data_IF_271608094825
#
_entry.id   IF_271608094825
#
_cell.length_a   1.000
_cell.length_b   1.000
_cell.length_c   1.000
_cell.angle_alpha   90.00
_cell.angle_beta   90.00
_cell.angle_gamma   90.00
#
_symmetry.space_group_name_H-M   'P 1'
#
loop_
_entity.id
_entity.type
_entity.pdbx_description
1 polymer ?
#
# COMPACT_ATOMS: atom_id res chain seq x y z
N UNK A 1 -13.42 3.54 -46.06
CA UNK A 1 -12.22 4.16 -45.78
C UNK A 1 -13.12 5.40 -44.34
N UNK A 2 -12.27 4.55 -43.34
CA UNK A 2 -12.54 4.36 -42.02
C UNK A 2 -12.23 6.09 -41.71
N UNK A 3 -13.19 6.68 -40.98
CA UNK A 3 -12.82 8.42 -40.68
C UNK A 3 -11.95 7.61 -39.23
N UNK A 4 -10.65 8.29 -39.07
CA UNK A 4 -9.59 8.41 -38.46
C UNK A 4 -10.18 8.79 -37.11
N UNK A 5 -10.38 8.23 -36.14
CA UNK A 5 -10.90 8.94 -34.82
C UNK A 5 -10.41 10.31 -34.81
N UNK A 6 -11.38 11.19 -34.21
CA UNK A 6 -10.67 12.39 -34.43
C UNK A 6 -10.42 12.53 -32.50
N UNK A 7 -8.92 12.54 -32.69
CA UNK A 7 -8.01 12.89 -31.36
C UNK A 7 -8.58 14.02 -30.57
N UNK A 8 -9.24 14.89 -31.19
CA UNK A 8 -9.66 16.16 -30.36
C UNK A 8 -11.01 15.92 -29.32
N UNK A 9 -11.57 15.15 -30.14
CA UNK A 9 -13.03 14.84 -29.77
C UNK A 9 -12.60 13.24 -28.60
N UNK A 10 -11.87 12.78 -28.54
CA UNK A 10 -11.50 11.74 -27.60
C UNK A 10 -10.58 12.06 -26.52
N UNK A 11 -10.10 13.55 -26.88
CA UNK A 11 -9.30 14.23 -26.02
C UNK A 11 -10.54 15.29 -25.05
N UNK A 12 -11.26 15.95 -26.05
CA UNK A 12 -12.46 16.63 -25.21
C UNK A 12 -13.34 15.80 -24.00
N UNK A 13 -13.89 13.98 -24.51
CA UNK A 13 -14.71 13.71 -23.69
C UNK A 13 -13.77 13.60 -22.38
N UNK A 14 -12.40 12.91 -22.35
CA UNK A 14 -11.59 12.44 -21.30
C UNK A 14 -11.37 13.84 -20.42
N UNK A 15 -11.11 15.20 -20.84
CA UNK A 15 -11.04 16.38 -19.95
C UNK A 15 -12.49 16.64 -19.27
N UNK A 16 -13.58 16.64 -19.95
CA UNK A 16 -15.12 16.45 -19.38
C UNK A 16 -14.86 16.03 -18.17
N UNK A 17 -14.93 13.79 -18.89
CA UNK A 17 -15.11 13.37 -17.49
C UNK A 17 -13.95 13.81 -17.03
N UNK A 18 -12.78 13.93 -16.53
CA UNK A 18 -11.92 14.39 -15.15
C UNK A 18 -12.20 15.87 -14.45
N UNK A 19 -13.34 16.96 -15.47
CA UNK A 19 -13.52 18.06 -15.15
C UNK A 19 -14.72 17.93 -14.22
N UNK A 20 -15.82 16.96 -14.40
CA UNK A 20 -16.94 16.88 -13.93
C UNK A 20 -17.11 16.32 -12.43
N UNK A 21 -15.89 16.10 -11.95
CA UNK A 21 -15.88 15.30 -10.87
C UNK A 21 -16.52 14.13 -10.01
N UNK A 22 -16.85 13.61 -9.27
CA UNK A 22 -17.54 12.36 -9.03
C UNK A 22 -18.93 12.26 -9.08
N UNK A 23 -19.79 12.60 -10.36
CA UNK A 23 -20.75 12.05 -10.85
C UNK A 23 -21.41 11.23 -9.70
N UNK A 24 -22.31 10.74 -9.15
CA UNK A 24 -23.02 9.86 -8.03
C UNK A 24 -23.74 8.40 -9.12
N UNK A 25 -23.54 9.02 -10.78
CA UNK A 25 -24.19 8.32 -11.46
C UNK A 25 -23.49 7.81 -12.89
N UNK A 26 -22.21 8.07 -12.92
CA UNK A 26 -21.31 8.00 -13.83
C UNK A 26 -20.87 6.06 -14.13
N UNK A 27 -20.85 6.00 -12.37
CA UNK A 27 -19.96 4.71 -11.75
C UNK A 27 -20.85 3.11 -12.92
N UNK A 28 -21.82 3.59 -13.62
CA UNK A 28 -22.70 2.75 -14.11
C UNK A 28 -22.21 2.93 -15.74
N UNK A 29 -21.59 3.92 -16.14
CA UNK A 29 -21.47 3.94 -17.62
C UNK A 29 -20.51 3.07 -18.36
N UNK A 30 -20.81 1.83 -18.39
CA UNK A 30 -19.76 0.75 -19.06
C UNK A 30 -19.45 1.28 -20.77
N UNK A 31 -18.23 1.22 -20.77
CA UNK A 31 -17.45 1.60 -22.51
C UNK A 31 -17.30 -0.02 -23.02
N UNK A 32 -17.46 -0.64 -24.17
CA UNK A 32 -17.67 -2.04 -24.98
C UNK A 32 -16.23 -1.64 -25.72
N UNK A 33 -15.66 -2.08 -25.91
CA UNK A 33 -13.93 -2.02 -26.68
C UNK A 33 -14.27 -3.44 -27.97
N UNK A 34 -13.77 -3.04 -29.18
CA UNK A 34 -14.01 -3.84 -30.58
C UNK A 34 -12.73 -4.95 -30.41
N UNK A 35 -12.53 -5.58 -31.39
CA UNK A 35 -11.45 -6.16 -32.00
C UNK A 35 -10.15 -5.66 -32.07
N UNK A 36 -10.49 -4.52 -33.01
CA UNK A 36 -9.29 -3.37 -33.81
C UNK A 36 -9.13 -2.14 -32.64
N UNK A 37 -9.92 -1.96 -31.66
CA UNK A 37 -9.70 -0.92 -30.60
C UNK A 37 -10.60 -0.15 -30.70
N UNK A 38 -11.92 -0.06 -31.29
CA UNK A 38 -13.03 0.81 -31.87
C UNK A 38 -13.51 0.81 -30.11
N UNK A 39 -13.93 2.40 -29.62
CA UNK A 39 -14.81 2.17 -28.50
C UNK A 39 -16.02 2.55 -28.50
N UNK A 40 -16.88 2.11 -27.92
CA UNK A 40 -18.40 1.97 -28.12
C UNK A 40 -18.73 2.62 -26.53
N UNK A 41 -19.60 4.72 -26.56
CA UNK A 41 -19.87 4.62 -25.34
C UNK A 41 -21.86 4.76 -25.05
N UNK A 42 -22.23 3.19 -25.77
CA UNK A 42 -23.44 3.52 -25.98
C UNK A 42 -23.90 2.27 -26.73
N UNK A 43 -24.90 2.18 -27.66
CA UNK A 43 -25.35 1.04 -28.64
C UNK A 43 -24.01 0.09 -29.40
N UNK A 44 -23.70 -0.86 -29.24
CA UNK A 44 -22.47 -1.54 -29.77
C UNK A 44 -22.90 -2.57 -30.82
N UNK A 45 -22.58 -2.88 -31.31
CA UNK A 45 -22.91 -3.94 -33.04
C UNK A 45 -22.76 -5.11 -31.72
N UNK A 46 -23.85 -5.79 -31.36
CA UNK A 46 -24.00 -7.20 -31.13
C UNK A 46 -23.54 -8.45 -32.26
N UNK A 47 -22.84 -8.19 -33.16
CA UNK A 47 -22.34 -9.80 -34.38
C UNK A 47 -21.30 -9.49 -33.89
N UNK A 48 -20.24 -9.04 -32.96
CA UNK A 48 -18.86 -9.36 -32.78
C UNK A 48 -18.59 -9.28 -30.82
N UNK A 49 -17.75 -10.21 -30.64
CA UNK A 49 -17.48 -10.14 -29.14
C UNK A 49 -16.69 -8.90 -28.89
N UNK A 50 -17.20 -8.16 -27.69
CA UNK A 50 -17.18 -6.91 -27.21
C UNK A 50 -15.78 -6.78 -25.89
N UNK A 51 -15.08 -6.48 -25.52
CA UNK A 51 -14.36 -6.23 -24.42
C UNK A 51 -15.27 -4.86 -23.43
N UNK A 52 -15.84 -5.30 -22.53
CA UNK A 52 -16.13 -4.35 -21.81
C UNK A 52 -15.60 -3.60 -20.36
N UNK A 53 -15.51 -2.01 -20.39
CA UNK A 53 -14.26 -1.83 -19.28
C UNK A 53 -15.63 -0.39 -18.70
N UNK A 54 -15.49 -0.15 -17.22
CA UNK A 54 -16.02 0.34 -16.40
C UNK A 54 -15.48 2.04 -16.46
N UNK A 55 -15.82 3.02 -17.14
CA UNK A 55 -15.22 4.52 -17.72
C UNK A 55 -15.05 5.07 -16.35
N UNK A 56 -14.42 4.57 -15.48
CA UNK A 56 -13.97 4.69 -14.08
C UNK A 56 -12.17 5.03 -14.18
N UNK A 57 -11.84 6.19 -13.44
CA UNK A 57 -10.67 6.46 -13.54
C UNK A 57 -9.37 5.29 -13.66
N UNK A 58 -8.31 5.66 -14.13
CA UNK A 58 -7.39 4.76 -14.51
C UNK A 58 -6.65 4.52 -13.08
N UNK A 59 -7.11 5.27 -12.37
CA UNK A 59 -5.62 6.01 -10.94
C UNK A 59 -6.76 5.07 -9.37
N UNK A 60 -5.68 4.30 -8.79
CA UNK A 60 -6.01 3.67 -7.47
C UNK A 60 -7.03 3.28 -6.90
N UNK A 61 -7.04 2.38 -5.72
CA UNK A 61 -8.40 1.76 -5.43
C UNK A 61 -9.04 2.91 -4.70
N UNK A 62 -10.79 3.11 -5.32
CA UNK A 62 -11.41 4.28 -5.99
C UNK A 62 -11.02 5.10 -4.52
N UNK A 63 -11.41 6.58 -4.26
CA UNK A 63 -10.89 7.62 -3.41
C UNK A 63 -11.84 7.49 -2.03
N UNK A 64 -12.79 6.80 -2.24
CA UNK A 64 -13.59 6.35 -1.32
C UNK A 64 -13.10 5.26 -0.22
N UNK A 65 -11.91 3.89 -0.68
CA UNK A 65 -11.05 2.99 0.21
C UNK A 65 -10.76 3.64 0.58
N UNK A 66 -9.54 5.15 -0.21
CA UNK A 66 -8.41 5.13 0.49
C UNK A 66 -8.27 6.19 1.41
N UNK A 67 -10.05 6.93 1.95
CA UNK A 67 -10.57 7.99 2.35
C UNK A 67 -10.77 7.00 3.85
N UNK A 68 -11.56 5.81 3.44
CA UNK A 68 -11.99 5.08 4.58
C UNK A 68 -10.74 4.61 5.27
N UNK A 69 -9.61 3.64 4.67
CA UNK A 69 -8.58 3.36 5.32
C UNK A 69 -8.26 4.37 6.27
N UNK A 70 -7.77 5.36 5.43
CA UNK A 70 -7.24 6.73 6.47
C UNK A 70 -7.96 7.39 7.69
N UNK A 71 -9.35 7.22 7.84
CA UNK A 71 -10.61 7.27 9.13
C UNK A 71 -9.87 6.37 10.03
N UNK A 72 -10.13 4.98 9.58
CA UNK A 72 -9.79 3.67 10.23
C UNK A 72 -8.28 3.97 11.02
N UNK A 73 -7.58 3.82 9.97
CA UNK A 73 -6.16 3.92 10.66
C UNK A 73 -5.70 5.44 11.03
N UNK A 74 -6.24 6.61 11.24
CA UNK A 74 -6.36 7.38 12.02
C UNK A 74 -7.20 7.33 13.75
N UNK A 75 -8.16 6.62 13.39
CA UNK A 75 -8.77 6.37 15.03
C UNK A 75 -7.50 4.83 15.83
N UNK A 76 -7.18 4.00 15.11
CA UNK A 76 -6.22 3.35 15.42
C UNK A 76 -4.91 3.52 16.07
N UNK A 77 -4.03 4.49 15.37
CA UNK A 77 -2.93 5.40 15.39
C UNK A 77 -3.49 6.34 16.78
N UNK A 78 -4.29 7.02 16.98
CA UNK A 78 -4.47 8.12 18.35
C UNK A 78 -5.20 7.09 19.33
N UNK A 79 -5.76 5.49 19.30
CA UNK A 79 -6.31 5.05 20.45
C UNK A 79 -4.70 3.77 21.18
N UNK A 80 -4.26 3.14 19.76
CA UNK A 80 -3.03 1.79 20.59
C UNK A 80 -1.71 2.15 19.64
N UNK A 81 -1.80 3.10 18.91
CA UNK A 81 0.11 3.12 18.56
C UNK A 81 0.83 4.70 19.87
N UNK A 82 1.86 3.87 20.25
CA UNK A 82 2.64 5.38 21.10
C UNK A 82 2.01 6.39 21.03
N UNK A 83 1.93 7.44 21.97
CA UNK A 83 2.14 8.67 22.46
C UNK A 83 3.04 9.82 21.62
N UNK A 84 4.09 9.19 20.78
CA UNK A 84 4.63 9.89 19.94
C UNK A 84 4.44 9.76 18.34
N UNK A 85 3.54 9.07 18.59
CA UNK A 85 3.28 8.40 16.75
C UNK A 85 2.59 9.88 16.05
N UNK A 86 3.28 10.23 15.22
CA UNK A 86 3.22 11.34 14.27
C UNK A 86 2.74 10.99 12.96
N UNK A 87 1.73 11.42 12.58
CA UNK A 87 1.49 11.62 10.79
C UNK A 87 2.32 12.50 10.28
N UNK A 88 3.25 11.89 9.17
CA UNK A 88 4.25 12.66 8.17
C UNK A 88 3.40 12.66 7.03
N UNK A 89 3.24 13.23 6.07
CA UNK A 89 2.00 13.84 4.83
C UNK A 89 3.33 15.08 4.19
N UNK A 90 4.23 14.14 3.78
CA UNK A 90 5.38 15.14 2.73
C UNK A 90 4.83 14.31 0.82
N UNK A 91 5.48 14.84 -0.07
CA UNK A 91 5.37 14.48 -1.49
C UNK A 91 6.31 13.41 -1.41
N UNK A 92 6.75 13.15 -1.15
CA UNK A 92 8.51 11.88 -0.75
C UNK A 92 8.15 10.58 0.32
N UNK A 93 6.73 11.25 1.22
CA UNK A 93 6.74 10.18 2.58
C UNK A 93 5.36 10.31 3.24
N UNK A 94 4.35 9.67 2.73
CA UNK A 94 3.37 9.18 3.45
C UNK A 94 3.02 8.54 4.78
N UNK A 95 2.75 8.74 5.79
CA UNK A 95 2.68 7.46 6.69
C UNK A 95 2.78 7.69 8.20
N UNK A 96 3.22 7.22 9.14
CA UNK A 96 3.25 6.69 10.55
C UNK A 96 4.87 7.17 11.12
N UNK A 97 5.42 8.06 11.53
CA UNK A 97 6.16 8.04 12.43
C UNK A 97 6.60 7.66 13.95
N UNK A 98 6.81 6.67 14.84
CA UNK A 98 6.78 6.56 16.13
C UNK A 98 7.80 5.26 16.67
N UNK A 99 8.09 5.85 17.76
CA UNK A 99 9.50 5.09 18.49
C UNK A 99 8.93 4.26 19.72
N UNK A 100 8.93 2.78 19.73
CA UNK A 100 8.94 2.32 21.26
C UNK A 100 10.06 1.62 21.40
N UNK A 101 10.19 1.39 22.89
CA UNK A 101 10.77 0.74 23.69
C UNK A 101 10.71 -0.57 23.86
N UNK A 102 11.90 -1.05 23.85
CA UNK A 102 11.50 -2.66 23.48
C UNK A 102 11.75 -3.36 25.30
N UNK A 103 11.73 -4.51 25.53
CA UNK A 103 11.45 -5.20 26.94
C UNK A 103 12.65 -5.25 27.34
N UNK A 104 13.94 -5.14 26.34
CA UNK A 104 16.16 -4.97 26.97
C UNK A 104 15.88 -3.34 27.02
N UNK A 105 15.01 -2.37 26.91
CA UNK A 105 15.19 -0.70 26.93
C UNK A 105 15.74 -0.34 26.05
N UNK A 106 16.04 -1.31 24.92
CA UNK A 106 16.93 -0.22 23.12
C UNK A 106 15.26 0.50 23.26
N UNK A 107 15.39 1.61 22.23
CA UNK A 107 14.40 2.52 21.78
C UNK A 107 14.17 1.86 20.12
N UNK A 108 13.71 2.27 19.31
CA UNK A 108 13.52 1.74 18.00
C UNK A 108 12.31 2.74 17.64
N UNK A 109 13.13 3.77 16.31
CA UNK A 109 12.18 4.14 15.64
C UNK A 109 11.98 3.68 14.06
N UNK A 110 10.65 4.00 14.05
CA UNK A 110 10.05 3.54 12.70
C UNK A 110 9.26 4.19 12.03
N UNK A 111 8.87 3.69 10.86
CA UNK A 111 8.08 4.36 9.52
C UNK A 111 7.21 3.36 8.97
N UNK A 112 6.07 3.13 9.49
CA UNK A 112 4.74 2.67 9.23
C UNK A 112 4.05 3.21 7.65
N UNK A 113 4.28 2.77 6.37
CA UNK A 113 3.28 3.60 5.19
C UNK A 113 2.67 2.35 4.23
N UNK A 114 1.87 3.25 3.40
CA UNK A 114 1.19 2.08 3.11
C UNK A 114 1.29 2.26 1.43
N UNK A 115 1.85 1.04 0.41
CA UNK A 115 2.74 1.45 -1.07
C UNK A 115 1.78 1.17 -1.96
N UNK A 116 0.48 1.39 -1.39
CA UNK A 116 -0.40 0.91 -2.37
C UNK A 116 -1.60 -0.28 -2.09
N UNK A 117 -0.53 -1.33 -2.02
CA UNK A 117 -1.79 -2.76 -1.63
C UNK A 117 -1.52 -3.03 0.33
N UNK A 118 -0.57 -2.62 0.45
CA UNK A 118 -0.15 -3.44 1.81
C UNK A 118 0.60 -2.20 2.08
N UNK A 119 0.48 -2.19 4.58
CA UNK A 119 1.20 -1.68 5.10
C UNK A 119 2.87 -2.38 5.16
N UNK A 120 4.02 -1.18 5.10
CA UNK A 120 5.42 -1.74 5.25
C UNK A 120 6.03 -0.87 5.98
N UNK A 121 6.89 -1.49 7.15
CA UNK A 121 7.38 -1.29 8.39
C UNK A 121 9.29 -0.83 7.85
N UNK A 122 9.53 0.51 7.83
CA UNK A 122 10.87 0.84 8.06
C UNK A 122 11.04 1.13 9.08
N UNK A 123 12.66 0.15 9.66
CA UNK A 123 13.17 0.93 10.35
C UNK A 123 14.09 2.56 10.60
N UNK A 124 14.11 3.34 11.24
CA UNK A 124 15.02 4.38 10.88
C UNK A 124 15.76 4.66 12.23
N UNK A 125 16.09 4.01 12.95
CA UNK A 125 17.13 3.77 14.12
C UNK A 125 16.90 3.01 14.89
N UNK A 126 17.51 2.21 15.46
CA UNK A 126 18.83 2.44 15.18
C UNK A 126 19.24 1.87 13.99
N UNK A 127 20.19 2.23 13.33
CA UNK A 127 20.68 1.69 11.71
C UNK A 127 21.12 0.29 12.10
N UNK A 128 20.61 -0.34 11.35
CA UNK A 128 21.06 -2.12 11.55
C UNK A 128 20.92 -2.50 9.96
N UNK A 129 19.98 -1.82 9.16
CA UNK A 129 20.15 -2.66 7.56
C UNK A 129 21.96 -2.51 7.29
N UNK A 130 21.90 -3.26 6.40
CA UNK A 130 23.07 -4.27 5.97
C UNK A 130 24.35 -4.68 7.19
N UNK A 131 23.74 -4.85 8.20
CA UNK A 131 24.61 -5.45 9.55
C UNK A 131 23.94 -6.36 9.97
N UNK A 132 22.55 -7.14 9.85
CA UNK A 132 21.95 -7.74 9.98
C UNK A 132 21.34 -8.18 8.95
N UNK A 133 21.55 -9.74 8.82
CA UNK A 133 21.01 -10.60 7.75
C UNK A 133 19.71 -10.35 7.28
N UNK A 134 19.20 -10.44 5.98
CA UNK A 134 17.46 -10.32 5.82
C UNK A 134 16.88 -11.65 6.31
N UNK A 135 17.90 -12.97 6.36
CA UNK A 135 16.86 -14.32 6.74
C UNK A 135 17.40 -14.34 8.98
N UNK A 136 18.39 -13.49 8.87
CA UNK A 136 19.15 -13.65 10.43
C UNK A 136 17.76 -12.58 10.84
N UNK A 137 17.59 -11.47 10.86
CA UNK A 137 17.08 -10.05 11.22
C UNK A 137 15.27 -10.18 10.78
N UNK A 138 14.91 -10.30 9.44
CA UNK A 138 13.86 -10.15 9.23
C UNK A 138 13.98 -8.52 8.73
N UNK A 139 14.98 -8.00 8.40
CA UNK A 139 15.42 -6.62 8.30
C UNK A 139 15.77 -6.76 6.45
N UNK A 140 15.38 -6.21 5.43
CA UNK A 140 15.96 -5.75 4.59
C UNK A 140 17.18 -4.78 4.13
N UNK A 141 17.98 -4.95 3.42
CA UNK A 141 18.94 -4.21 3.09
C UNK A 141 18.56 -2.67 2.78
N UNK A 142 17.41 -2.11 2.76
CA UNK A 142 16.62 -1.05 2.30
C UNK A 142 16.22 -0.16 4.14
N UNK A 143 16.41 -1.49 5.19
CA UNK A 143 15.93 -0.67 6.16
C UNK A 143 14.34 -1.18 6.10
N UNK A 144 13.92 -1.79 5.40
CA UNK A 144 12.29 -2.56 5.40
C UNK A 144 11.95 -3.47 6.71
N UNK A 145 11.48 -3.86 6.95
CA UNK A 145 10.87 -5.09 7.90
C UNK A 145 10.19 -5.78 7.00
N UNK A 146 10.71 -7.82 7.23
CA UNK A 146 9.86 -8.59 6.82
C UNK A 146 8.58 -8.45 7.68
N UNK A 147 7.68 -8.38 7.72
CA UNK A 147 6.59 -8.33 8.15
C UNK A 147 5.52 -9.74 7.97
N UNK A 148 5.95 -10.22 6.46
CA UNK A 148 4.66 -11.53 6.08
C UNK A 148 5.30 -12.48 5.52
N UNK A 149 5.45 -13.92 4.99
CA UNK A 149 6.24 -14.40 3.96
C UNK A 149 5.53 -13.68 2.65
N UNK A 150 4.67 -13.39 2.42
CA UNK A 150 4.00 -12.58 0.61
C UNK A 150 5.00 -12.09 0.31
N UNK A 151 4.52 -11.84 -0.92
CA UNK A 151 6.06 -11.47 -1.92
C UNK A 151 6.58 -10.30 -1.77
N UNK A 152 6.37 -9.22 -0.72
CA UNK A 152 6.79 -7.73 -0.49
C UNK A 152 6.55 -7.22 1.16
N UNK A 153 6.24 -8.69 1.79
CA UNK A 153 6.75 -8.52 3.40
C UNK A 153 6.14 -7.43 4.12
N UNK A 154 4.66 -7.01 3.44
CA UNK A 154 3.87 -6.18 4.42
C UNK A 154 2.58 -6.88 4.80
N UNK A 155 1.46 -6.09 5.94
CA UNK A 155 0.56 -6.34 6.05
C UNK A 155 -0.57 -5.73 5.84
N UNK A 156 -1.69 -6.24 5.44
CA UNK A 156 -3.22 -5.47 5.14
C UNK A 156 -3.13 -4.11 5.82
N UNK A 157 -3.29 -4.26 7.38
CA UNK A 157 -3.64 -3.10 7.76
C UNK A 157 -2.45 -2.61 8.73
N UNK A 158 -2.33 -1.18 8.84
CA UNK A 158 -2.27 -0.28 10.26
C UNK A 158 -1.46 -1.30 11.28
N UNK A 159 -2.80 -1.62 11.98
CA UNK A 159 -2.59 -2.71 13.07
C UNK A 159 -1.69 -3.76 13.06
N UNK A 160 -1.70 -4.86 12.33
CA UNK A 160 -1.34 -5.76 12.01
C UNK A 160 0.51 -5.53 11.59
N UNK A 161 0.41 -4.22 10.88
CA UNK A 161 2.11 -3.71 10.49
C UNK A 161 2.88 -3.52 12.08
N UNK A 162 2.06 -2.77 13.16
CA UNK A 162 2.28 -1.95 14.16
C UNK A 162 3.26 -3.20 15.04
N UNK A 163 1.85 -4.18 14.91
CA UNK A 163 1.77 -5.42 16.17
C UNK A 163 3.34 -6.19 15.73
N UNK A 164 2.86 -6.16 14.47
CA UNK A 164 4.84 -7.39 13.94
C UNK A 164 5.70 -6.60 14.08
N UNK A 165 5.86 -5.24 13.76
CA UNK A 165 7.09 -4.32 14.00
C UNK A 165 7.07 -4.05 15.88
N UNK A 166 6.42 -4.31 16.46
CA UNK A 166 6.82 -4.24 17.60
C UNK A 166 7.60 -5.77 18.17
N UNK A 167 6.34 -6.55 17.75
CA UNK A 167 6.90 -8.30 17.85
C UNK A 167 9.09 -8.37 17.38
N UNK A 168 8.70 -7.68 16.65
CA UNK A 168 9.97 -7.85 15.39
C UNK A 168 11.12 -6.53 16.00
N UNK A 169 10.83 -5.94 17.23
CA UNK A 169 12.03 -4.94 18.31
C UNK A 169 12.40 -5.69 19.20
N UNK A 170 11.16 -6.82 19.40
CA UNK A 170 11.51 -7.64 20.57
C UNK A 170 12.52 -9.04 19.97
N UNK A 171 12.31 -9.52 19.00
CA UNK A 171 13.01 -10.52 18.25
C UNK A 171 14.15 -9.88 17.84
N UNK A 172 14.72 -8.42 17.37
CA UNK A 172 15.92 -7.95 16.96
C UNK A 172 16.81 -7.77 18.55
N UNK A 173 15.99 -7.58 19.79
CA UNK A 173 17.10 -7.64 20.37
C UNK A 173 17.79 -9.11 21.03
N UNK A 174 16.95 -9.92 20.89
CA UNK A 174 17.46 -10.77 21.03
C UNK A 174 18.51 -11.50 19.91
N UNK A 175 18.71 -11.23 18.77
CA UNK A 175 19.63 -11.06 17.40
C UNK A 175 20.59 -10.55 17.92
N UNK A 176 20.34 -8.77 18.53
CA UNK A 176 21.80 -8.10 18.89
C UNK A 176 22.25 -8.74 20.23
N UNK A 177 21.73 -9.92 20.62
CA UNK A 177 22.76 -10.67 21.76
C UNK A 177 23.38 -11.64 21.53
N UNK A 178 23.31 -12.22 20.33
CA UNK A 178 24.00 -12.95 19.75
C UNK A 178 23.34 -14.42 19.28
N UNK A 179 22.23 -14.54 19.43
CA UNK A 179 21.23 -15.39 18.87
C UNK A 179 19.89 -15.52 17.97
N UNK A 180 19.52 -16.25 17.60
CA UNK A 180 18.82 -16.35 16.66
C UNK A 180 17.36 -15.99 16.63
N UNK A 181 16.90 -15.58 15.66
CA UNK A 181 15.54 -14.24 16.06
C UNK A 181 13.97 -15.24 16.04
N UNK A 182 13.61 -15.19 17.59
CA UNK A 182 12.67 -15.99 18.20
C UNK A 182 11.75 -16.14 17.35
N UNK A 183 10.87 -15.26 16.31
CA UNK A 183 9.27 -15.75 16.16
C UNK A 183 9.36 -15.60 14.78
N UNK A 184 10.38 -16.61 14.55
CA UNK A 184 10.46 -17.12 12.75
C UNK A 184 10.16 -18.51 12.63
N UNK A 185 9.00 -18.70 11.63
CA UNK A 185 8.83 -19.84 11.52
C UNK A 185 9.76 -21.09 10.95
N UNK A 186 10.94 -20.77 10.18
CA UNK A 186 12.19 -21.40 10.21
C UNK A 186 13.08 -21.96 11.31
N UNK A 187 12.43 -21.55 12.76
CA UNK A 187 12.63 -22.01 14.18
C UNK A 187 12.26 -23.60 14.14
N UNK A 188 10.99 -23.82 13.52
CA UNK A 188 10.25 -25.06 13.33
C UNK A 188 10.57 -27.19 12.86
N UNK A 189 11.63 -26.55 12.34
CA UNK A 189 12.52 -27.67 11.79
C UNK A 189 13.76 -28.26 12.68
N UNK A 190 13.92 -27.42 13.33
CA UNK A 190 15.06 -28.00 14.54
C UNK A 190 14.45 -29.08 15.78
#
# INVERSE_FOLDING_TARGET
>A
MANAPDLNELRRIIQDAQQAGPSRDRASEEVSVGREGEIYTGDAPGDQPLSTVQLGTFASPSARAAELRTRIDQRFAAGHMPRNTVFVNRPDARGWCYSIKSAMGRVYTMFAYYDGRQYQVNLLDPQLQGHVGAHQGHLYPDGRICLSDGGRGGQPTLEKAYSKSVLWATGMDVVLAGYSFPFSVNNLDD
#
